data_IF_857961236273
#
_entry.id   IF_857961236273
#
_cell.length_a   1.000
_cell.length_b   1.000
_cell.length_c   1.000
_cell.angle_alpha   90.00
_cell.angle_beta   90.00
_cell.angle_gamma   90.00
#
_symmetry.space_group_name_H-M   'P 1'
#
loop_
_entity.id
_entity.type
_entity.pdbx_description
1 polymer ?
#
# COMPACT_ATOMS: atom_id res chain seq x y z
N UNK A 1 -0.39 -5.32 48.96
CA UNK A 1 -0.22 -5.72 47.57
C UNK A 1 0.00 -4.64 46.32
N UNK A 2 -1.49 -4.19 46.22
CA UNK A 2 -2.18 -3.35 45.18
C UNK A 2 -1.37 -1.85 44.66
N UNK A 3 -1.47 -1.24 46.21
CA UNK A 3 -0.27 -0.14 46.23
C UNK A 3 1.06 -0.28 45.76
N UNK A 4 1.43 -1.40 45.92
CA UNK A 4 2.62 -1.29 45.02
C UNK A 4 3.02 -1.05 43.40
N UNK A 5 1.53 -2.37 43.31
CA UNK A 5 1.57 -2.02 41.39
C UNK A 5 1.29 -1.01 40.92
N UNK A 6 0.27 -0.11 41.72
CA UNK A 6 0.34 1.62 41.25
C UNK A 6 1.55 2.28 41.15
N UNK A 7 2.40 1.87 42.06
CA UNK A 7 3.40 3.01 42.40
C UNK A 7 4.35 2.54 41.20
N UNK A 8 4.34 1.15 40.88
CA UNK A 8 5.17 0.78 39.69
C UNK A 8 5.08 1.38 38.47
N UNK A 9 3.54 1.47 37.86
CA UNK A 9 3.09 1.82 36.87
C UNK A 9 3.20 3.84 36.37
N UNK A 10 3.32 4.13 37.88
CA UNK A 10 3.53 5.75 37.55
C UNK A 10 5.32 5.70 37.56
N UNK A 11 5.85 4.73 37.65
CA UNK A 11 7.30 5.38 37.36
C UNK A 11 7.51 4.95 36.41
N UNK A 12 6.50 3.97 35.40
CA UNK A 12 7.22 3.53 34.05
C UNK A 12 6.32 5.47 33.64
N UNK A 13 7.16 6.13 33.35
CA UNK A 13 6.72 7.55 32.61
C UNK A 13 6.18 7.46 31.02
N UNK A 14 5.35 8.38 30.58
CA UNK A 14 4.47 8.24 29.29
C UNK A 14 5.93 7.44 28.23
N UNK A 15 5.49 6.52 28.11
CA UNK A 15 6.20 5.76 26.74
C UNK A 15 6.38 6.72 25.39
N UNK A 16 7.72 7.14 25.52
CA UNK A 16 7.86 7.68 24.09
C UNK A 16 7.89 6.90 23.29
N UNK A 17 7.53 7.26 21.91
CA UNK A 17 7.27 6.23 20.67
C UNK A 17 8.94 6.49 20.21
N UNK A 18 9.78 5.44 20.09
CA UNK A 18 11.25 5.24 19.82
C UNK A 18 11.06 5.48 18.29
N UNK A 19 10.70 6.47 17.80
CA UNK A 19 11.14 6.60 15.92
C UNK A 19 12.59 6.01 16.20
N UNK A 20 12.81 5.08 15.51
CA UNK A 20 13.88 4.44 15.13
C UNK A 20 14.52 5.59 13.93
N UNK A 21 15.65 5.88 14.03
CA UNK A 21 16.52 7.21 13.21
C UNK A 21 16.72 6.59 12.05
N UNK A 22 17.18 5.26 12.28
CA UNK A 22 17.88 4.17 11.17
C UNK A 22 16.23 3.57 10.38
N UNK A 23 14.81 4.20 10.65
CA UNK A 23 14.52 3.88 9.49
C UNK A 23 14.13 4.72 8.34
N UNK A 24 15.51 4.75 7.33
CA UNK A 24 15.66 5.68 6.73
C UNK A 24 14.36 5.57 5.66
N UNK A 25 13.59 6.70 5.35
CA UNK A 25 12.68 7.13 4.87
C UNK A 25 12.95 6.38 3.21
N UNK A 26 12.50 5.08 2.81
CA UNK A 26 13.02 4.53 1.42
C UNK A 26 12.40 5.74 0.64
N UNK A 27 12.95 5.88 -0.49
CA UNK A 27 12.21 6.92 -1.38
C UNK A 27 10.94 5.79 -1.71
N UNK A 28 10.35 6.41 -2.29
CA UNK A 28 9.09 6.06 -3.02
C UNK A 28 9.06 4.90 -3.88
N UNK A 29 8.75 3.74 -4.51
CA UNK A 29 9.22 2.87 -5.17
C UNK A 29 8.39 3.26 -6.12
N UNK A 30 8.53 3.95 -7.57
CA UNK A 30 7.73 4.82 -8.88
C UNK A 30 8.16 3.91 -9.67
N UNK A 31 6.85 3.86 -10.79
CA UNK A 31 6.68 3.06 -11.91
C UNK A 31 7.36 4.17 -12.76
N UNK A 32 8.21 3.71 -13.86
CA UNK A 32 8.43 4.66 -14.79
C UNK A 32 7.34 5.48 -15.92
N UNK A 33 7.23 6.65 -16.05
CA UNK A 33 6.30 6.75 -17.29
C UNK A 33 6.69 5.96 -18.56
N UNK A 34 5.27 5.75 -19.33
CA UNK A 34 5.36 4.79 -20.86
C UNK A 34 5.32 3.18 -20.33
N UNK A 35 5.90 2.81 -18.91
CA UNK A 35 5.52 1.42 -18.65
C UNK A 35 3.93 1.08 -19.35
N UNK A 36 3.55 -0.33 -20.20
CA UNK A 36 2.84 -0.76 -20.52
C UNK A 36 2.39 -1.42 -19.33
N UNK A 37 1.06 -1.50 -19.08
CA UNK A 37 0.49 -2.81 -17.95
C UNK A 37 -0.31 -3.49 -18.47
N UNK A 38 0.36 -4.58 -18.89
CA UNK A 38 -0.87 -5.77 -19.49
C UNK A 38 -1.95 -5.72 -18.39
N UNK A 39 -3.85 -5.58 -19.08
CA UNK A 39 -4.54 -6.00 -17.67
C UNK A 39 -5.16 -6.52 -19.28
N UNK A 40 -6.70 -7.51 -18.27
CA UNK A 40 -7.74 -8.40 -18.72
C UNK A 40 -8.57 -7.64 -18.63
N UNK A 41 -10.01 -7.52 -19.08
CA UNK A 41 -11.34 -7.16 -18.16
C UNK A 41 -12.00 -7.63 -17.81
N UNK A 42 -12.32 -7.43 -16.81
CA UNK A 42 -13.07 -7.99 -15.97
C UNK A 42 -14.80 -8.63 -16.64
N UNK A 43 -15.35 -7.33 -17.59
CA UNK A 43 -16.15 -7.56 -18.28
C UNK A 43 -15.86 -7.31 -19.88
N UNK A 44 -17.09 -7.56 -20.48
CA UNK A 44 -17.17 -7.20 -22.09
C UNK A 44 -17.61 -5.56 -21.96
N UNK A 45 -17.12 -5.06 -22.89
CA UNK A 45 -17.07 -3.39 -23.09
C UNK A 45 -18.01 -3.89 -24.97
N UNK A 46 -19.37 -3.08 -24.89
CA UNK A 46 -19.75 -3.26 -26.46
C UNK A 46 -20.26 -1.54 -26.59
N UNK A 47 -20.01 -0.98 -27.55
CA UNK A 47 -20.67 0.45 -28.14
C UNK A 47 -22.25 0.21 -27.86
N UNK A 48 -22.96 -0.75 -28.23
CA UNK A 48 -24.35 -0.33 -27.73
C UNK A 48 -24.37 -0.38 -26.55
N UNK A 49 -24.26 -0.54 -25.39
CA UNK A 49 -24.82 -1.10 -23.93
C UNK A 49 -23.59 0.03 -23.20
N UNK A 50 -22.13 0.65 -23.72
CA UNK A 50 -21.35 1.09 -22.79
C UNK A 50 -21.95 2.80 -22.83
N UNK A 51 -21.73 3.85 -22.14
CA UNK A 51 -22.27 4.92 -21.90
C UNK A 51 -20.89 5.90 -21.47
N UNK A 52 -20.38 7.15 -21.82
CA UNK A 52 -19.61 7.73 -21.55
C UNK A 52 -19.52 7.95 -19.76
N UNK A 53 -18.79 8.07 -19.22
CA UNK A 53 -18.85 8.05 -17.69
C UNK A 53 -19.18 6.58 -16.85
N UNK A 54 -19.16 5.01 -18.26
CA UNK A 54 -19.29 3.91 -17.63
C UNK A 54 -17.71 3.61 -16.75
N UNK A 55 -18.16 2.75 -15.67
CA UNK A 55 -16.33 2.50 -15.12
C UNK A 55 -16.05 1.14 -15.76
N UNK A 56 -14.70 0.99 -15.80
CA UNK A 56 -14.52 -0.09 -16.43
C UNK A 56 -13.39 -0.78 -15.84
N UNK A 57 -13.57 -1.73 -15.42
CA UNK A 57 -12.69 -2.62 -14.35
C UNK A 57 -11.62 -3.91 -15.13
N UNK A 58 -10.40 -3.96 -14.96
CA UNK A 58 -9.84 -4.71 -15.31
C UNK A 58 -8.65 -5.36 -14.58
N UNK A 59 -7.66 -6.80 -14.50
CA UNK A 59 -7.22 -7.33 -13.38
C UNK A 59 -5.74 -6.95 -14.41
N UNK A 60 -4.72 -6.90 -13.52
CA UNK A 60 -3.55 -7.21 -14.01
C UNK A 60 -3.19 -8.77 -14.35
N UNK A 61 -2.97 -8.91 -15.80
CA UNK A 61 -2.13 -10.57 -16.60
C UNK A 61 -1.25 -10.68 -15.84
N UNK A 62 -0.02 -9.56 -15.35
CA UNK A 62 1.43 -10.21 -14.99
C UNK A 62 1.43 -9.46 -14.03
N UNK A 63 2.48 -9.91 -13.44
CA UNK A 63 3.20 -8.94 -12.00
C UNK A 63 4.20 -7.83 -12.79
N UNK A 64 4.38 -6.56 -12.62
CA UNK A 64 4.62 -5.01 -12.68
C UNK A 64 5.86 -5.19 -11.48
N UNK A 65 7.26 -5.16 -12.42
CA UNK A 65 8.34 -5.00 -11.24
C UNK A 65 8.94 -3.85 -11.63
N UNK A 66 9.73 -3.41 -10.55
CA UNK A 66 10.66 -2.62 -10.34
C UNK A 66 11.87 -2.87 -10.08
N UNK A 67 12.78 -2.52 -10.11
CA UNK A 67 14.13 -2.81 -9.20
C UNK A 67 14.24 -4.14 -8.72
N UNK A 68 13.53 -5.21 -9.30
CA UNK A 68 14.08 -6.62 -8.99
C UNK A 68 12.33 -6.93 -7.59
N UNK A 69 11.81 -6.00 -7.35
CA UNK A 69 10.38 -6.05 -6.84
C UNK A 69 9.77 -5.69 -7.26
N UNK A 70 8.11 -6.51 -7.19
CA UNK A 70 6.81 -6.60 -7.17
C UNK A 70 6.59 -5.72 -7.14
N UNK A 71 5.71 -4.27 -7.75
CA UNK A 71 5.33 -2.94 -7.49
C UNK A 71 3.83 -3.27 -8.00
N UNK A 72 3.06 -3.63 -8.76
CA UNK A 72 1.86 -3.88 -9.20
C UNK A 72 1.87 -5.36 -9.33
N UNK A 73 1.00 -6.57 -8.00
CA UNK A 73 0.78 -8.13 -8.84
C UNK A 73 0.22 -7.89 -9.11
#
# INVERSE_FOLDING_TARGET
MIAILILATLLQGPKKLEIDENTKIQPPVVVPAGTVIPVTLTARITTKNARDGDGIYGKTAFPVTVNNKIVIP
#
